data_IF_138742746963
#
_entry.id   IF_138742746963
#
_cell.length_a   1.000
_cell.length_b   1.000
_cell.length_c   1.000
_cell.angle_alpha   90.00
_cell.angle_beta   90.00
_cell.angle_gamma   90.00
#
_symmetry.space_group_name_H-M   'P 1'
#
loop_
_entity.id
_entity.type
_entity.pdbx_description
1 polymer ?
#
# COMPACT_ATOMS: atom_id res chain seq x y z
N UNK A 1 -6.87 19.37 -2.86
CA UNK A 1 -6.13 19.47 -1.84
C UNK A 1 -6.88 19.90 -0.83
N UNK A 2 -7.87 19.93 -0.78
CA UNK A 2 -8.31 20.94 0.36
C UNK A 2 -8.95 20.12 1.98
N UNK A 3 -8.42 18.68 1.80
CA UNK A 3 -8.19 18.57 3.05
C UNK A 3 -7.32 17.92 3.96
N UNK A 4 -5.99 18.53 3.31
CA UNK A 4 -4.90 18.64 3.82
C UNK A 4 -4.72 20.03 4.31
N UNK A 5 -4.26 20.01 6.12
CA UNK A 5 -4.64 21.17 6.54
C UNK A 5 -2.85 21.49 6.66
N UNK A 6 -2.34 22.46 7.36
CA UNK A 6 -0.76 22.47 7.97
C UNK A 6 -0.86 21.23 9.19
N UNK A 7 -1.53 21.18 9.70
CA UNK A 7 -1.08 19.73 10.77
C UNK A 7 -1.72 18.66 10.87
N UNK A 8 -2.73 18.41 9.70
CA UNK A 8 -3.45 17.62 9.78
C UNK A 8 -3.99 16.91 8.16
N UNK A 9 -5.05 15.78 8.27
CA UNK A 9 -5.36 15.40 6.88
C UNK A 9 -6.62 15.33 7.77
N UNK A 10 -7.80 15.90 7.19
CA UNK A 10 -9.41 16.10 7.28
C UNK A 10 -10.37 14.75 6.38
N UNK A 11 -10.88 13.82 7.22
CA UNK A 11 -11.31 12.74 6.24
C UNK A 11 -10.17 11.92 6.12
N UNK A 12 -10.46 10.16 5.51
CA UNK A 12 -10.09 9.34 5.11
C UNK A 12 -8.77 9.91 4.35
N UNK A 13 -7.42 8.96 4.55
CA UNK A 13 -6.65 9.09 3.58
C UNK A 13 -7.58 8.09 1.77
N UNK A 14 -6.77 8.66 1.04
CA UNK A 14 -6.66 7.38 0.21
C UNK A 14 -6.56 6.32 0.01
N UNK A 15 -5.22 6.10 0.16
CA UNK A 15 -4.03 5.24 0.51
C UNK A 15 -3.06 5.01 1.85
N UNK A 16 -3.33 4.16 2.59
CA UNK A 16 -2.69 3.99 3.56
C UNK A 16 -1.54 3.08 3.37
N UNK A 17 -0.66 3.39 3.95
CA UNK A 17 0.60 1.98 3.99
C UNK A 17 0.80 1.88 5.68
N UNK A 18 1.38 0.68 5.72
CA UNK A 18 1.53 0.38 7.79
C UNK A 18 2.49 -0.67 7.45
N UNK A 19 3.84 -0.49 7.96
CA UNK A 19 4.66 -1.05 8.35
C UNK A 19 4.53 -2.22 9.80
N UNK A 20 4.75 -3.60 10.36
CA UNK A 20 4.55 -3.83 11.36
C UNK A 20 5.91 -3.89 11.51
N UNK A 21 5.47 -3.98 13.18
CA UNK A 21 6.49 -4.05 14.16
C UNK A 21 6.17 -5.09 14.85
N UNK A 22 7.13 -5.85 15.95
CA UNK A 22 6.42 -6.63 17.03
C UNK A 22 5.22 -6.10 17.81
N UNK A 23 5.56 -4.98 18.68
CA UNK A 23 4.87 -4.56 19.57
C UNK A 23 2.97 -4.00 18.55
N UNK A 24 3.39 -4.04 17.06
CA UNK A 24 2.25 -3.49 16.52
C UNK A 24 1.10 -4.51 15.58
N UNK A 25 1.21 -5.61 16.15
CA UNK A 25 0.95 -6.70 15.04
C UNK A 25 -0.46 -6.40 15.49
N UNK A 26 -1.51 -6.82 16.80
CA UNK A 26 -2.75 -6.69 16.58
C UNK A 26 -3.57 -5.49 16.33
N UNK A 27 -2.41 -4.43 16.11
CA UNK A 27 -3.29 -2.81 16.13
C UNK A 27 -3.24 -2.68 14.67
N UNK A 28 -1.88 -3.34 13.74
CA UNK A 28 -2.19 -3.19 12.61
C UNK A 28 -3.23 -4.21 11.48
N UNK A 29 -2.63 -5.80 11.90
CA UNK A 29 -3.55 -6.85 11.35
C UNK A 29 -4.72 -6.61 11.99
N UNK A 30 -5.33 -6.24 12.67
CA UNK A 30 -6.77 -6.29 13.44
C UNK A 30 -7.35 -5.24 13.32
N UNK A 31 -7.29 -4.15 14.46
CA UNK A 31 -7.60 -2.83 14.61
C UNK A 31 -7.76 -1.30 13.87
N UNK A 32 -6.75 -1.81 13.04
CA UNK A 32 -6.11 -0.13 11.84
C UNK A 32 -7.15 -0.74 10.70
N UNK A 33 -7.07 -2.24 10.73
CA UNK A 33 -7.81 -2.93 9.00
C UNK A 33 -9.26 -2.63 9.63
N UNK A 34 -10.48 -2.77 10.47
CA UNK A 34 -11.08 -2.30 10.41
C UNK A 34 -11.93 -1.10 10.60
N UNK A 35 -10.80 -0.42 11.69
CA UNK A 35 -11.24 1.45 11.72
C UNK A 35 -10.86 1.83 10.43
N UNK A 36 -9.88 1.62 9.31
CA UNK A 36 -9.74 1.97 8.10
C UNK A 36 -10.89 1.92 7.02
N UNK A 37 -11.31 0.42 7.22
CA UNK A 37 -12.30 -0.01 6.31
C UNK A 37 -13.71 1.34 6.60
N UNK A 38 -13.97 1.09 7.74
CA UNK A 38 -14.93 1.87 8.63
C UNK A 38 -14.72 3.22 8.39
N UNK A 39 -13.53 4.13 8.23
CA UNK A 39 -13.54 5.54 8.08
C UNK A 39 -13.63 5.84 6.97
N UNK A 40 -13.57 4.92 5.44
CA UNK A 40 -13.84 4.69 4.21
C UNK A 40 -11.99 5.21 3.63
N UNK A 41 -11.54 4.55 4.42
CA UNK A 41 -10.08 4.45 3.48
C UNK A 41 -10.50 3.59 1.96
N UNK A 42 -9.89 3.93 1.11
CA UNK A 42 -10.06 3.66 0.00
C UNK A 42 -9.24 1.95 -0.01
N UNK A 43 -8.08 2.48 0.13
CA UNK A 43 -6.84 1.01 -0.24
C UNK A 43 -5.96 1.37 1.15
N UNK A 44 -5.51 0.07 1.61
CA UNK A 44 -4.77 -0.23 2.61
C UNK A 44 -3.35 -1.42 2.34
N UNK A 45 -2.27 -0.80 2.47
CA UNK A 45 -1.49 -1.56 2.44
C UNK A 45 -0.61 -1.85 3.46
N UNK A 46 -0.31 -3.07 4.00
CA UNK A 46 0.39 -3.39 4.79
C UNK A 46 1.82 -4.37 4.71
N UNK A 47 2.81 -4.20 5.62
CA UNK A 47 4.41 -4.25 4.94
C UNK A 47 4.60 -5.20 6.21
N UNK A 48 5.28 -6.65 6.60
CA UNK A 48 5.31 -7.12 7.32
C UNK A 48 7.01 -7.75 7.58
N UNK A 49 7.72 -6.63 7.74
CA UNK A 49 9.24 -7.59 7.86
C UNK A 49 9.63 -8.47 8.89
N UNK A 50 8.72 -8.20 9.31
CA UNK A 50 9.35 -9.68 10.93
C UNK A 50 9.90 -11.01 10.47
N UNK A 51 10.21 -11.56 10.81
CA UNK A 51 10.80 -12.51 10.66
C UNK A 51 10.03 -13.92 10.04
N UNK A 52 10.30 -14.38 9.40
CA UNK A 52 9.50 -15.65 9.01
C UNK A 52 7.90 -15.17 8.12
N UNK A 53 7.94 -13.94 7.95
CA UNK A 53 6.46 -12.91 7.59
C UNK A 53 6.96 -12.80 6.31
N UNK A 54 7.58 -11.37 6.13
CA UNK A 54 8.27 -11.27 4.79
C UNK A 54 6.78 -11.14 3.84
N UNK A 55 5.76 -10.20 4.45
CA UNK A 55 4.58 -10.08 3.53
C UNK A 55 4.39 -8.73 2.99
N UNK A 56 3.99 -8.23 1.72
CA UNK A 56 3.28 -7.31 1.18
C UNK A 56 1.86 -7.68 1.49
N UNK A 57 0.51 -7.44 1.74
CA UNK A 57 -0.49 -7.74 1.95
C UNK A 57 -1.06 -5.84 1.16
N UNK A 58 -2.19 -6.07 0.09
CA UNK A 58 -2.38 -4.91 -0.63
C UNK A 58 -4.43 -5.29 0.02
N UNK A 59 -4.98 -4.35 0.31
CA UNK A 59 -6.56 -4.42 0.41
C UNK A 59 -6.97 -3.09 0.07
N UNK A 60 -8.21 -3.45 -1.03
CA UNK A 60 -8.82 -2.54 -1.69
C UNK A 60 -10.54 -2.48 -1.06
N UNK A 61 -11.03 -1.41 -0.93
CA UNK A 61 -12.14 -1.00 -0.11
C UNK A 61 -13.67 -1.12 -1.46
N UNK A 62 -14.64 -1.98 -1.40
CA UNK A 62 -15.19 -2.46 -2.51
C UNK A 62 -16.38 -1.60 -1.83
N UNK A 63 -17.85 -1.60 -3.16
CA UNK A 63 -18.66 -1.01 -2.78
C UNK A 63 -19.81 -0.65 -1.41
N UNK A 64 -19.56 -1.86 -1.19
CA UNK A 64 -20.21 -2.27 -0.02
C UNK A 64 -19.03 -1.87 1.49
N UNK A 65 -18.07 -1.17 1.07
CA UNK A 65 -16.96 -1.11 2.47
C UNK A 65 -16.21 -1.78 3.31
N UNK A 66 -16.17 -3.00 2.14
CA UNK A 66 -15.19 -4.22 2.83
C UNK A 66 -14.25 -3.95 2.06
N UNK A 67 -13.22 -4.53 2.67
CA UNK A 67 -11.59 -4.66 1.93
C UNK A 67 -11.21 -5.90 1.52
N UNK A 68 -10.96 -5.94 0.32
CA UNK A 68 -10.50 -7.49 -0.38
C UNK A 68 -9.44 -6.93 -0.58
N UNK A 69 -8.75 -8.72 -0.69
CA UNK A 69 -7.00 -8.74 -1.14
C UNK A 69 -7.15 -8.31 -2.55
N UNK A 70 -6.09 -7.65 -3.03
CA UNK A 70 -5.29 -7.43 -4.05
C UNK A 70 -4.24 -8.24 -4.56
N UNK A 71 -4.02 -9.25 -5.58
CA UNK A 71 -3.00 -9.72 -5.94
C UNK A 71 -2.04 -9.28 -6.80
N UNK A 72 -0.92 -9.56 -6.85
CA UNK A 72 0.23 -8.94 -7.68
C UNK A 72 -0.26 -9.12 -8.58
N UNK A 73 0.23 -8.74 -10.13
CA UNK A 73 0.28 -8.75 -11.41
C UNK A 73 1.41 -9.86 -12.01
N UNK A 74 1.43 -10.38 -13.00
CA UNK A 74 2.40 -11.52 -13.26
C UNK A 74 3.78 -11.34 -13.35
N UNK A 75 4.26 -10.12 -13.04
CA UNK A 75 5.41 -9.57 -12.33
C UNK A 75 6.23 -9.42 -11.09
N UNK A 76 4.84 -9.56 -10.51
CA UNK A 76 5.13 -10.11 -8.93
C UNK A 76 4.42 -7.83 -8.52
N UNK A 77 3.59 -7.36 -9.01
CA UNK A 77 4.11 -6.11 -8.76
C UNK A 77 2.24 -5.85 -8.37
N UNK A 78 2.33 -5.16 -6.97
CA UNK A 78 1.29 -4.21 -6.70
C UNK A 78 0.73 -3.29 -7.28
N UNK A 79 -0.43 -3.10 -7.31
CA UNK A 79 -1.25 -1.91 -8.19
C UNK A 79 -1.88 -1.00 -7.25
N UNK A 80 -1.86 -0.08 -7.05
CA UNK A 80 -3.10 0.60 -6.65
C UNK A 80 -4.18 1.12 -7.39
N UNK A 81 -5.33 0.89 -6.69
CA UNK A 81 -6.51 1.31 -6.84
C UNK A 81 -6.51 2.85 -7.43
N UNK A 82 -6.14 3.61 -6.39
CA UNK A 82 -6.25 5.26 -5.88
C UNK A 82 -5.17 5.90 -6.70
N UNK A 83 -3.79 5.85 -6.68
CA UNK A 83 -3.29 5.95 -7.29
C UNK A 83 -2.48 5.60 -8.72
N UNK A 84 -3.57 6.21 -9.40
CA UNK A 84 -3.29 5.41 -11.23
C UNK A 84 -2.10 5.38 -11.71
N UNK A 85 -1.75 4.23 -11.83
CA UNK A 85 -0.36 3.75 -12.01
C UNK A 85 0.61 4.00 -11.69
N UNK A 86 0.41 3.92 -10.28
CA UNK A 86 1.50 3.69 -8.86
C UNK A 86 1.46 1.99 -8.71
N UNK A 87 2.72 1.54 -8.57
CA UNK A 87 2.77 0.05 -8.35
C UNK A 87 4.20 -0.16 -7.51
N UNK A 88 3.96 -1.08 -6.72
CA UNK A 88 5.07 -1.40 -5.73
C UNK A 88 5.40 -2.80 -6.48
N UNK A 89 6.33 -3.58 -6.69
CA UNK A 89 7.18 -4.76 -6.87
C UNK A 89 7.39 -5.18 -5.30
N UNK A 90 6.69 -6.45 -5.08
CA UNK A 90 6.78 -7.27 -3.89
C UNK A 90 8.01 -7.55 -3.59
N UNK A 91 8.92 -8.00 -4.45
CA UNK A 91 10.26 -8.49 -4.44
C UNK A 91 11.35 -7.59 -3.56
N UNK A 92 10.99 -5.99 -4.34
CA UNK A 92 12.26 -5.32 -3.62
C UNK A 92 11.98 -4.89 -2.17
N UNK A 93 10.89 -5.22 -1.30
CA UNK A 93 11.05 -5.28 0.12
C UNK A 93 11.91 -6.31 1.07
N UNK A 94 12.32 -7.23 0.15
CA UNK A 94 13.18 -8.44 0.74
C UNK A 94 14.22 -8.99 -0.18
N UNK A 95 14.74 -8.31 -1.02
CA UNK A 95 15.99 -8.44 -1.64
C UNK A 95 17.16 -7.85 -0.86
N UNK A 96 18.48 -7.71 -1.40
CA UNK A 96 19.46 -8.00 -0.91
C UNK A 96 20.06 -7.43 -2.11
N UNK A 97 20.83 -6.36 -2.58
CA UNK A 97 20.85 -4.65 -2.04
C UNK A 97 19.22 -4.09 -2.08
N UNK A 98 18.67 -3.64 -1.11
CA UNK A 98 17.48 -3.18 -1.66
C UNK A 98 17.30 -1.75 -2.81
N UNK A 99 16.74 -1.70 -3.71
CA UNK A 99 16.81 -0.82 -4.58
C UNK A 99 16.54 0.49 -4.36
N UNK A 100 16.96 1.39 -4.45
CA UNK A 100 17.42 2.88 -3.88
C UNK A 100 15.83 3.65 -4.26
N UNK A 101 15.35 4.56 -4.21
CA UNK A 101 14.09 5.33 -4.47
C UNK A 101 14.24 5.64 -5.87
N UNK A 102 15.54 5.79 -6.15
CA UNK A 102 15.59 6.45 -7.75
C UNK A 102 15.29 5.33 -8.49
N UNK A 103 16.14 3.78 -8.37
CA UNK A 103 15.59 2.69 -9.21
C UNK A 103 14.04 2.77 -8.66
N UNK A 104 13.74 2.67 -7.93
CA UNK A 104 11.77 2.53 -7.91
C UNK A 104 11.39 3.88 -8.47
N UNK A 105 11.82 4.75 -8.42
CA UNK A 105 11.18 5.66 -9.02
C UNK A 105 11.19 5.80 -10.89
N UNK A 106 12.48 5.59 -11.11
CA UNK A 106 12.77 5.10 -12.80
C UNK A 106 11.94 3.89 -13.05
N UNK A 107 11.79 2.99 -12.34
CA UNK A 107 10.69 1.66 -12.68
C UNK A 107 9.57 2.28 -12.86
N UNK A 108 8.74 3.05 -12.06
CA UNK A 108 7.34 3.36 -12.00
C UNK A 108 7.11 4.78 -13.26
N UNK A 109 7.88 5.29 -13.18
CA UNK A 109 7.58 6.01 -14.17
C UNK A 109 7.68 5.87 -15.96
N UNK A 110 8.89 4.91 -15.87
CA UNK A 110 8.31 4.11 -17.18
C UNK A 110 7.48 3.44 -17.91
N UNK A 111 6.93 2.86 -16.77
CA UNK A 111 5.26 2.04 -16.96
C UNK A 111 4.27 2.96 -17.30
N UNK A 112 3.93 4.62 -16.55
CA UNK A 112 3.78 5.84 -16.81
C UNK A 112 3.69 6.39 -18.33
N UNK A 113 5.05 6.59 -18.96
CA UNK A 113 5.46 6.62 -20.14
C UNK A 113 4.84 5.77 -20.99
N UNK A 114 4.89 4.30 -20.79
CA UNK A 114 4.30 3.68 -21.49
C UNK A 114 2.84 3.50 -22.02
N UNK A 115 2.20 3.63 -20.96
CA UNK A 115 0.64 4.12 -21.19
C UNK A 115 -0.03 2.48 -20.77
N UNK A 116 1.10 1.93 -20.05
CA UNK A 116 0.55 0.25 -19.10
C UNK A 116 0.27 0.55 -17.81
N UNK A 117 -0.87 1.89 -17.42
CA UNK A 117 -0.92 1.94 -16.13
C UNK A 117 -2.73 1.68 -16.17
#
# INVERSE_FOLDING_TARGET
MSRLTDVRLEGPADLVVEVVSPESVQRDQERKYSEYAQYGVNEYWLVDPRPGKQTLTVYQRNAAGQYEGAAPDGQGRFHSAVLGGFWVDGGWLWQEPLPSVLQCWAAVQATLAAGEA
#
